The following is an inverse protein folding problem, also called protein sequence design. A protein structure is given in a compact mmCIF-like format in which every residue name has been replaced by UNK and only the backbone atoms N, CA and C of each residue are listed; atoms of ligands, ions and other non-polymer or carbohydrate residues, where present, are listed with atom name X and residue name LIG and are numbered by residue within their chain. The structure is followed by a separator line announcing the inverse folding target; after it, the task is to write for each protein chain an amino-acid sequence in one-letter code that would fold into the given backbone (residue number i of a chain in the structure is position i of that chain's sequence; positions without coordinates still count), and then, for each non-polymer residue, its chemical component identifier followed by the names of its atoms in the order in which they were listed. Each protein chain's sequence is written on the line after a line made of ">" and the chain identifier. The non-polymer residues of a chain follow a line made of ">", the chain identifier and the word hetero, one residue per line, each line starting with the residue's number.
data_IF_874832733270
#
_entry.id   IF_874832733270
#
_cell.length_a   1.000
_cell.length_b   1.000
_cell.length_c   1.000
_cell.angle_alpha   90.00
_cell.angle_beta   90.00
_cell.angle_gamma   90.00
#
_symmetry.space_group_name_H-M   'P 1'
#
loop_
_entity.id
_entity.type
_entity.pdbx_description
1 polymer ?
#
# COMPACT_ATOMS: atom_id res chain seq x y z
N UNK A 1 -34.12 -12.40 42.66
CA UNK A 1 -32.90 -11.99 42.81
C UNK A 1 -32.54 -12.85 41.73
N UNK A 2 -32.40 -12.42 40.05
CA UNK A 2 -32.16 -12.68 38.97
C UNK A 2 -30.69 -12.12 38.48
N UNK A 3 -29.27 -12.61 38.74
CA UNK A 3 -28.17 -12.39 38.01
C UNK A 3 -27.80 -11.81 37.10
N UNK A 4 -28.31 -11.06 35.92
CA UNK A 4 -27.81 -10.69 34.81
C UNK A 4 -26.63 -10.45 34.74
N UNK A 5 -25.74 -11.65 34.59
CA UNK A 5 -24.12 -11.45 34.30
C UNK A 5 -23.59 -10.74 33.33
N UNK A 6 -23.19 -9.33 33.45
CA UNK A 6 -23.10 -8.47 32.59
C UNK A 6 -21.69 -9.29 31.42
N UNK A 7 -22.68 -9.55 29.93
CA UNK A 7 -21.88 -10.38 28.96
C UNK A 7 -21.06 -9.11 28.36
N UNK A 8 -21.25 -8.04 28.84
CA UNK A 8 -19.89 -6.65 27.98
C UNK A 8 -18.78 -6.97 28.84
N UNK A 9 -18.40 -7.48 29.68
CA UNK A 9 -17.40 -7.73 30.87
C UNK A 9 -16.31 -8.85 30.17
N UNK A 10 -17.44 -9.93 29.52
CA UNK A 10 -16.73 -11.38 28.87
C UNK A 10 -15.87 -10.86 27.87
N UNK A 11 -16.67 -9.61 26.90
CA UNK A 11 -16.03 -9.42 25.52
C UNK A 11 -14.53 -8.59 25.53
N UNK A 12 -14.88 -8.14 26.64
CA UNK A 12 -13.24 -6.94 26.74
C UNK A 12 -12.58 -7.85 27.03
N UNK A 13 -12.41 -9.07 27.78
CA UNK A 13 -11.31 -9.55 28.41
C UNK A 13 -11.14 -11.08 27.37
N UNK A 14 -11.69 -10.77 26.53
CA UNK A 14 -11.71 -11.91 25.16
C UNK A 14 -10.63 -10.76 23.87
N UNK A 15 -10.85 -9.72 23.90
CA UNK A 15 -10.09 -8.63 23.23
C UNK A 15 -9.03 -8.52 23.64
N UNK A 16 -8.16 -8.96 24.61
CA UNK A 16 -7.40 -8.81 25.42
C UNK A 16 -6.12 -9.45 25.16
N UNK A 17 -6.50 -10.61 24.94
CA UNK A 17 -6.40 -11.98 25.05
C UNK A 17 -5.63 -12.02 23.53
N UNK A 18 -6.40 -11.50 22.65
CA UNK A 18 -5.78 -12.02 21.10
C UNK A 18 -5.34 -10.98 20.05
N UNK A 19 -4.61 -9.96 21.47
CA UNK A 19 -3.28 -9.45 20.74
C UNK A 19 -1.81 -9.84 20.80
N UNK A 20 -2.02 -11.50 21.44
CA UNK A 20 -0.58 -12.23 21.41
C UNK A 20 -0.57 -13.13 20.60
N UNK A 21 -1.17 -13.17 19.69
CA UNK A 21 -0.83 -14.97 18.90
C UNK A 21 -1.25 -14.49 17.58
N UNK A 22 0.00 -14.57 17.07
CA UNK A 22 0.64 -15.12 15.24
C UNK A 22 -0.31 -14.58 14.04
N UNK A 23 0.41 -14.84 13.32
CA UNK A 23 -0.03 -13.59 12.17
C UNK A 23 -1.20 -13.70 11.13
N UNK A 24 -1.82 -14.65 10.84
CA UNK A 24 -2.53 -15.95 10.03
C UNK A 24 -3.94 -15.89 10.89
N UNK A 25 -4.40 -15.26 11.72
CA UNK A 25 -6.00 -15.02 12.10
C UNK A 25 -6.32 -13.68 11.85
N UNK A 26 -5.52 -12.62 11.50
CA UNK A 26 -6.29 -11.52 11.32
C UNK A 26 -7.07 -11.56 9.74
N UNK A 27 -6.02 -11.75 9.30
CA UNK A 27 -6.91 -11.69 7.47
C UNK A 27 -8.62 -12.01 7.23
N UNK A 28 -8.50 -13.36 7.68
CA UNK A 28 -9.88 -13.97 7.59
C UNK A 28 -10.88 -13.35 8.68
N UNK A 29 -10.72 -12.54 9.95
CA UNK A 29 -11.86 -11.73 10.66
C UNK A 29 -12.08 -10.45 9.47
N UNK A 30 -11.06 -9.97 8.73
CA UNK A 30 -12.11 -8.77 8.46
C UNK A 30 -12.63 -9.08 7.12
N UNK A 31 -12.28 -10.10 6.47
CA UNK A 31 -13.64 -10.94 5.26
C UNK A 31 -14.77 -10.98 5.57
N UNK A 32 -15.03 -11.95 7.29
CA UNK A 32 -16.33 -11.95 7.58
C UNK A 32 -17.09 -11.34 7.98
N UNK A 33 -16.61 -9.52 8.37
CA UNK A 33 -17.42 -8.93 8.90
C UNK A 33 -17.74 -7.90 7.53
N UNK A 34 -17.61 -8.28 6.89
CA UNK A 34 -17.54 -7.31 5.71
C UNK A 34 -19.17 -7.48 4.97
N UNK A 35 -20.09 -8.61 5.23
CA UNK A 35 -21.40 -9.36 4.86
C UNK A 35 -22.49 -9.20 5.51
N UNK A 36 -22.17 -8.40 6.94
CA UNK A 36 -23.18 -8.41 7.48
C UNK A 36 -23.54 -6.67 8.72
N UNK A 37 -23.19 -6.00 7.72
CA UNK A 37 -23.88 -4.57 8.29
C UNK A 37 -23.47 -3.36 7.30
N UNK A 38 -24.69 -3.15 6.71
CA UNK A 38 -24.68 -1.64 5.69
C UNK A 38 -24.91 -1.10 6.92
N UNK A 39 -24.31 0.44 7.02
CA UNK A 39 -24.41 1.50 7.99
C UNK A 39 -23.75 1.52 9.02
N UNK A 40 -22.02 1.05 9.17
CA UNK A 40 -21.18 1.22 10.29
C UNK A 40 -20.09 2.33 9.36
N UNK A 41 -19.72 3.59 9.63
CA UNK A 41 -18.95 4.77 8.99
C UNK A 41 -17.82 3.52 9.50
N UNK A 42 -16.73 3.16 8.26
CA UNK A 42 -15.73 2.69 8.60
C UNK A 42 -14.74 3.90 9.40
N UNK A 43 -14.04 3.60 10.37
CA UNK A 43 -12.98 4.52 10.95
C UNK A 43 -12.12 4.29 10.38
N UNK A 44 -11.20 5.78 10.06
CA UNK A 44 -10.11 6.77 9.09
C UNK A 44 -8.80 5.20 9.11
N UNK A 45 -8.99 4.90 10.37
CA UNK A 45 -7.51 3.96 10.34
C UNK A 45 -7.19 2.67 9.73
N UNK A 46 -8.76 2.11 9.82
CA UNK A 46 -9.40 0.84 8.58
C UNK A 46 -8.84 1.30 7.04
N UNK A 47 -9.52 2.45 6.71
CA UNK A 47 -9.13 2.97 5.46
C UNK A 47 -7.43 3.12 5.29
N UNK A 48 -6.95 4.41 6.17
CA UNK A 48 -5.70 4.45 6.07
C UNK A 48 -4.69 2.89 6.27
N UNK A 49 -5.54 1.68 6.71
CA UNK A 49 -4.82 0.37 6.57
C UNK A 49 -5.41 -0.18 5.05
N UNK A 50 -6.39 -0.27 4.59
CA UNK A 50 -6.07 -0.20 3.46
C UNK A 50 -5.19 0.52 2.56
N UNK A 51 -5.43 1.88 2.74
CA UNK A 51 -4.23 2.48 1.70
C UNK A 51 -3.01 1.63 1.87
N UNK A 52 -2.57 1.77 2.77
CA UNK A 52 -0.95 0.84 3.41
C UNK A 52 -0.94 -0.25 2.92
N UNK A 53 -2.13 -1.07 2.03
CA UNK A 53 -1.87 -2.08 1.57
C UNK A 53 -1.25 -1.67 0.35
N UNK A 54 -1.42 -1.10 -1.03
CA UNK A 54 -1.08 -0.40 -1.65
C UNK A 54 0.22 -0.14 -2.10
N UNK A 55 1.11 -1.12 -3.00
CA UNK A 55 1.97 -1.02 -3.38
C UNK A 55 2.86 0.26 -3.81
N UNK A 56 3.31 0.98 -2.90
CA UNK A 56 4.32 1.84 -3.56
C UNK A 56 4.98 2.14 -4.89
N UNK A 57 4.88 3.27 -5.85
CA UNK A 57 5.32 3.28 -7.20
C UNK A 57 6.55 2.79 -6.99
N UNK A 58 7.45 2.78 -6.27
CA UNK A 58 8.96 2.26 -6.44
C UNK A 58 8.68 0.36 -6.45
N UNK A 59 7.87 -0.04 -5.37
CA UNK A 59 7.88 -1.81 -5.60
C UNK A 59 7.45 -2.09 -7.32
N UNK A 60 5.80 -1.03 -7.95
CA UNK A 60 5.34 -1.39 -8.87
C UNK A 60 6.80 -1.24 -10.10
N UNK A 61 7.32 -0.56 -9.91
CA UNK A 61 8.39 0.26 -11.44
C UNK A 61 9.46 -1.27 -10.77
N UNK A 62 9.90 -1.84 -9.69
CA UNK A 62 10.76 -2.99 -9.89
C UNK A 62 10.62 -3.62 -10.69
N UNK A 63 9.31 -4.26 -10.94
CA UNK A 63 8.72 -5.44 -11.57
C UNK A 63 9.55 -4.89 -13.37
N UNK A 64 9.77 -3.65 -13.95
CA UNK A 64 10.11 -3.64 -14.81
C UNK A 64 11.78 -3.75 -15.00
N UNK A 65 12.82 -4.09 -14.26
CA UNK A 65 14.02 -3.74 -14.67
C UNK A 65 14.16 -5.41 -15.03
N UNK A 66 15.10 -4.94 -16.10
CA UNK A 66 15.46 -6.53 -17.20
C UNK A 66 17.27 -6.02 -16.99
N UNK A 67 18.09 -6.87 -17.39
CA UNK A 67 19.57 -6.90 -17.39
C UNK A 67 19.90 -6.22 -18.63
N UNK A 68 19.00 -6.96 -19.83
CA UNK A 68 18.99 -6.00 -21.28
C UNK A 68 17.70 -5.19 -21.34
N UNK A 69 17.62 -3.68 -21.05
CA UNK A 69 16.05 -2.95 -21.33
C UNK A 69 16.17 -2.68 -22.35
N UNK A 70 15.32 -3.19 -23.32
CA UNK A 70 14.53 -2.99 -24.78
C UNK A 70 13.52 -1.40 -24.37
N UNK A 71 12.92 -1.42 -23.43
CA UNK A 71 11.75 -0.35 -23.21
C UNK A 71 12.63 0.80 -22.31
N UNK A 72 11.99 2.29 -22.21
CA UNK A 72 12.37 3.13 -21.76
C UNK A 72 11.99 2.73 -20.18
N UNK A 73 10.70 2.43 -20.13
CA UNK A 73 10.38 2.26 -18.76
C UNK A 73 11.35 1.03 -17.71
N UNK A 74 12.03 0.16 -18.56
CA UNK A 74 12.97 -0.77 -18.04
C UNK A 74 14.32 -0.26 -17.74
N UNK A 75 15.02 0.81 -18.50
CA UNK A 75 16.19 1.71 -18.80
C UNK A 75 15.71 2.65 -17.39
N UNK A 76 14.38 3.00 -17.27
CA UNK A 76 14.07 3.84 -16.00
C UNK A 76 14.31 3.24 -14.37
N UNK A 77 13.83 1.94 -14.71
CA UNK A 77 13.60 0.87 -13.59
C UNK A 77 14.56 0.83 -12.79
N UNK A 78 15.70 0.58 -13.69
CA UNK A 78 17.48 0.02 -13.70
C UNK A 78 17.92 1.70 -13.49
N UNK A 79 17.94 2.40 -13.43
CA UNK A 79 18.25 3.70 -13.00
C UNK A 79 17.72 4.23 -11.57
N UNK A 80 16.98 3.81 -11.41
CA UNK A 80 15.85 4.39 -10.25
C UNK A 80 16.02 3.18 -9.03
N UNK A 81 16.27 1.94 -9.35
CA UNK A 81 16.93 1.13 -8.61
C UNK A 81 18.50 1.28 -7.99
N UNK A 82 19.27 1.63 -8.61
CA UNK A 82 20.66 2.31 -8.40
C UNK A 82 20.76 3.81 -7.89
N UNK A 83 19.48 4.34 -7.95
CA UNK A 83 19.52 5.80 -7.19
C UNK A 83 18.80 5.36 -5.53
N UNK A 84 19.75 5.28 -4.53
CA UNK A 84 19.04 5.77 -3.50
C UNK A 84 18.65 6.37 -2.78
N UNK A 85 18.46 7.73 -3.43
CA UNK A 85 17.90 8.82 -3.03
C UNK A 85 16.41 8.78 -3.40
N UNK A 86 16.05 8.09 -3.98
CA UNK A 86 14.72 7.80 -4.80
C UNK A 86 13.41 7.67 -3.53
N UNK A 87 12.18 8.16 -3.72
CA UNK A 87 11.71 8.26 -2.66
C UNK A 87 10.42 6.62 -2.74
N UNK A 88 11.36 5.51 -2.06
CA UNK A 88 10.64 4.34 -2.06
C UNK A 88 9.38 4.16 -1.46
N UNK A 89 9.09 4.68 -0.39
CA UNK A 89 7.47 4.64 0.31
C UNK A 89 6.58 5.67 -0.12
N UNK A 90 7.08 7.05 -0.99
CA UNK A 90 6.22 7.91 -1.69
C UNK A 90 5.22 6.97 -2.81
N UNK A 91 3.93 7.10 -2.42
CA UNK A 91 2.96 7.01 -3.45
C UNK A 91 2.20 8.67 -4.15
N UNK A 92 2.53 9.59 -3.62
CA UNK A 92 2.34 11.08 -4.33
C UNK A 92 3.24 11.21 -5.72
N UNK A 93 2.43 11.06 -6.68
CA UNK A 93 2.44 11.84 -8.06
C UNK A 93 3.80 12.84 -7.93
N UNK A 94 3.10 14.00 -7.25
CA UNK A 94 3.62 15.87 -7.28
C UNK A 94 4.90 15.34 -6.54
N UNK A 95 5.43 14.74 -5.34
CA UNK A 95 6.76 14.44 -5.02
C UNK A 95 7.51 13.79 -5.54
N UNK A 96 7.20 12.46 -6.07
CA UNK A 96 8.16 11.69 -7.37
C UNK A 96 8.10 12.49 -8.26
N UNK A 97 7.59 13.46 -8.89
CA UNK A 97 7.60 14.25 -9.85
C UNK A 97 8.45 15.33 -9.65
N UNK A 98 8.42 16.17 -8.82
CA UNK A 98 9.48 17.24 -8.14
C UNK A 98 10.99 16.43 -8.25
N UNK A 99 10.68 15.74 -7.12
CA UNK A 99 12.12 14.77 -7.23
C UNK A 99 13.14 14.41 -8.59
N UNK A 100 12.37 13.87 -9.07
CA UNK A 100 12.45 14.06 -10.75
C UNK A 100 13.07 14.74 -11.47
N UNK A 101 12.29 15.51 -11.55
CA UNK A 101 12.57 17.09 -12.25
C UNK A 101 14.45 17.53 -11.88
N UNK A 102 14.73 17.45 -10.15
CA UNK A 102 15.55 17.96 -9.67
C UNK A 102 16.75 17.01 -9.88
N UNK A 103 16.43 15.60 -9.45
CA UNK A 103 17.69 14.63 -8.91
C UNK A 103 17.37 13.25 -10.61
N UNK A 104 16.09 13.54 -10.87
CA UNK A 104 15.98 12.33 -11.90
C UNK A 104 17.07 12.55 -13.30
N UNK A 105 18.09 13.05 -13.64
CA UNK A 105 18.97 13.21 -14.55
C UNK A 105 19.34 12.00 -15.58
N UNK A 106 18.87 10.59 -15.27
CA UNK A 106 18.94 9.12 -15.84
C UNK A 106 17.79 8.90 -16.07
N UNK A 107 16.24 10.20 -16.12
CA UNK A 107 15.22 10.06 -17.24
C UNK A 107 15.60 10.55 -18.72
N UNK A 108 15.04 9.77 -19.53
CA UNK A 108 15.45 9.92 -21.40
C UNK A 108 14.14 11.31 -21.03
N UNK A 109 13.11 11.21 -20.57
CA UNK A 109 12.06 12.23 -20.84
C UNK A 109 11.43 12.00 -19.36
N UNK A 110 10.71 13.12 -18.60
CA UNK A 110 9.23 13.18 -18.08
C UNK A 110 8.18 12.54 -18.29
N UNK A 111 7.82 12.18 -20.00
CA UNK A 111 6.60 11.40 -20.02
C UNK A 111 7.19 9.79 -20.73
N UNK A 112 8.47 9.27 -20.09
CA UNK A 112 8.34 7.91 -19.38
C UNK A 112 7.67 7.45 -18.23
N UNK A 113 7.73 8.86 -17.06
CA UNK A 113 7.64 8.70 -16.13
C UNK A 113 6.11 8.98 -16.39
N UNK A 114 5.45 9.79 -16.73
CA UNK A 114 4.01 9.56 -16.51
C UNK A 114 3.55 8.27 -17.29
N UNK A 115 4.02 8.06 -18.66
CA UNK A 115 3.45 6.44 -19.08
C UNK A 115 3.70 5.65 -17.93
N UNK A 116 4.70 5.39 -17.54
CA UNK A 116 5.05 4.18 -16.03
C UNK A 116 3.90 4.89 -14.80
N UNK A 117 3.35 5.88 -14.62
CA UNK A 117 2.11 6.05 -13.58
C UNK A 117 1.36 5.94 -14.02
N UNK A 118 1.01 5.89 -15.22
CA UNK A 118 -0.68 5.47 -15.89
C UNK A 118 -0.97 3.97 -15.62
N UNK A 119 0.75 2.99 -16.29
CA UNK A 119 0.47 1.81 -15.76
C UNK A 119 0.62 1.41 -14.18
N UNK A 120 0.85 2.07 -13.79
CA UNK A 120 0.92 2.06 -11.78
C UNK A 120 -0.54 2.08 -11.52
N UNK A 121 -1.39 3.37 -12.20
CA UNK A 121 -2.70 3.74 -11.55
C UNK A 121 -3.72 2.46 -12.94
N UNK A 122 -3.14 2.01 -13.49
CA UNK A 122 -4.03 1.03 -14.06
C UNK A 122 -4.08 -0.41 -13.65
N UNK A 123 -2.93 -0.44 -12.95
CA UNK A 123 -2.37 -2.12 -12.03
C UNK A 123 -3.14 -2.19 -10.53
N UNK A 124 -3.36 -1.29 -10.18
CA UNK A 124 -3.69 -0.79 -8.65
C UNK A 124 -5.33 -0.33 -8.64
N UNK A 125 -6.17 -0.66 -10.26
CA UNK A 125 -7.18 0.02 -10.20
C UNK A 125 -8.00 -1.11 -10.35
#
# INVERSE_FOLDING_TARGET
>A
MTFQVNKRAALKRLFFIMVSCNSNWTIRIVSVIVIHKKNDSFPNWTRKALESMRKSFYHFLMKYRHPAPKDDISAFANSAFLDHGFPKTSEDYHLISSYLEMHGQYLKSMSVFDEAWEHYLSAES
#
